data_IF_347438997418
#
_entry.id   IF_347438997418
#
_cell.length_a   1.000
_cell.length_b   1.000
_cell.length_c   1.000
_cell.angle_alpha   90.00
_cell.angle_beta   90.00
_cell.angle_gamma   90.00
#
_symmetry.space_group_name_H-M   'P 1'
#
loop_
_entity.id
_entity.type
_entity.pdbx_description
1 polymer ?
#
# COMPACT_ATOMS: atom_id res chain seq x y z
N UNK A 1 -9.05 -33.15 -55.79
CA UNK A 1 -7.65 -32.69 -56.64
C UNK A 1 -6.74 -31.88 -57.23
N UNK A 2 -5.77 -31.82 -57.81
CA UNK A 2 -5.13 -31.14 -58.81
C UNK A 2 -5.66 -29.12 -59.10
N UNK A 3 -5.03 -28.63 -59.80
CA UNK A 3 -3.91 -28.21 -59.19
C UNK A 3 -3.45 -26.80 -59.89
N UNK A 4 -2.66 -25.77 -59.29
CA UNK A 4 -2.09 -24.55 -59.71
C UNK A 4 -1.19 -24.66 -61.04
N UNK A 5 -0.66 -23.45 -62.15
CA UNK A 5 0.21 -22.56 -61.00
C UNK A 5 0.02 -21.18 -62.50
N UNK A 6 0.54 -20.06 -62.14
CA UNK A 6 1.37 -19.22 -63.05
C UNK A 6 0.15 -17.98 -63.55
N UNK A 7 0.02 -16.89 -63.26
CA UNK A 7 1.20 -16.15 -63.52
C UNK A 7 2.06 -15.53 -64.96
N UNK A 8 2.08 -13.94 -65.08
CA UNK A 8 1.86 -12.67 -64.03
C UNK A 8 2.35 -11.36 -64.38
N UNK A 9 2.14 -10.08 -63.45
CA UNK A 9 3.13 -9.17 -63.72
C UNK A 9 2.30 -8.30 -64.86
N UNK A 10 2.40 -6.83 -64.21
CA UNK A 10 2.59 -6.31 -63.24
C UNK A 10 3.00 -4.71 -63.40
N UNK A 11 3.02 -3.83 -62.67
CA UNK A 11 3.37 -2.07 -62.12
C UNK A 11 3.50 -1.46 -63.45
N UNK A 12 2.99 -0.08 -63.87
CA UNK A 12 2.61 0.86 -62.38
C UNK A 12 1.86 2.00 -63.33
N UNK A 13 1.01 3.22 -62.76
CA UNK A 13 1.29 3.76 -61.19
C UNK A 13 1.49 4.90 -61.13
N UNK A 14 0.45 5.72 -60.79
CA UNK A 14 0.39 7.14 -59.94
C UNK A 14 0.02 8.63 -61.48
N UNK A 15 -1.03 9.20 -61.26
CA UNK A 15 -0.45 10.76 -61.27
C UNK A 15 -1.52 11.44 -60.16
N UNK A 16 -1.36 12.54 -60.29
CA UNK A 16 -2.39 13.38 -59.12
C UNK A 16 -2.20 14.90 -60.20
N UNK A 17 -3.72 15.13 -60.51
CA UNK A 17 -4.53 16.33 -60.80
C UNK A 17 -4.50 17.87 -59.62
N UNK A 18 -3.84 18.95 -60.30
CA UNK A 18 -3.67 19.73 -59.49
C UNK A 18 -5.17 21.06 -61.12
N UNK A 19 -5.46 21.80 -60.10
CA UNK A 19 -5.99 22.81 -59.95
C UNK A 19 -6.21 24.41 -61.15
N UNK A 20 -7.32 24.55 -61.74
CA UNK A 20 -7.56 26.19 -61.27
C UNK A 20 -8.26 26.75 -62.27
N UNK A 21 -9.79 27.45 -62.10
CA UNK A 21 -10.33 28.27 -62.83
C UNK A 21 -11.71 28.59 -63.19
N UNK A 22 -12.21 29.36 -63.72
CA UNK A 22 -12.61 30.69 -63.14
C UNK A 22 -13.59 31.32 -62.91
N UNK A 23 -13.94 32.33 -62.17
CA UNK A 23 -14.63 33.74 -62.15
C UNK A 23 -15.95 34.29 -63.33
N UNK A 24 -16.95 34.75 -62.28
CA UNK A 24 -17.46 36.25 -62.75
C UNK A 24 -19.04 36.27 -61.98
N UNK A 25 -18.99 37.23 -60.97
CA UNK A 25 -19.30 38.93 -61.11
C UNK A 25 -21.05 38.55 -62.06
N UNK A 26 -21.93 40.09 -61.55
CA UNK A 26 -22.07 41.68 -60.60
C UNK A 26 -23.55 41.35 -60.37
N UNK A 27 -24.12 42.11 -59.16
CA UNK A 27 -23.92 43.09 -58.53
C UNK A 27 -24.60 43.13 -57.25
N UNK A 28 -24.97 44.31 -56.62
CA UNK A 28 -24.80 45.80 -56.85
C UNK A 28 -25.52 46.70 -55.68
N UNK A 29 -25.35 47.43 -54.91
CA UNK A 29 -26.25 48.38 -54.33
C UNK A 29 -27.18 48.49 -53.48
N UNK A 30 -27.44 48.94 -52.21
CA UNK A 30 -27.16 50.52 -51.71
C UNK A 30 -27.38 50.63 -50.16
N UNK A 31 -26.73 51.37 -49.09
CA UNK A 31 -26.21 52.64 -48.97
C UNK A 31 -25.90 53.07 -47.69
N UNK A 32 -25.00 54.42 -47.42
CA UNK A 32 -24.73 55.44 -46.51
C UNK A 32 -26.31 55.38 -45.30
N UNK A 33 -25.79 55.64 -43.78
CA UNK A 33 -25.06 56.11 -43.00
C UNK A 33 -24.55 55.82 -41.96
N UNK A 34 -24.66 56.17 -40.39
CA UNK A 34 -23.57 57.35 -40.57
C UNK A 34 -22.44 57.38 -39.28
N UNK A 35 -22.07 58.24 -38.88
CA UNK A 35 -20.32 58.84 -38.33
C UNK A 35 -20.26 58.77 -36.87
N UNK A 36 -19.64 58.61 -36.63
CA UNK A 36 -18.44 59.08 -35.23
C UNK A 36 -18.89 59.82 -33.73
N UNK A 37 -18.76 59.29 -33.15
CA UNK A 37 -17.75 59.94 -31.87
C UNK A 37 -17.34 58.93 -30.54
N UNK A 38 -16.02 59.56 -30.03
CA UNK A 38 -15.16 58.82 -29.61
C UNK A 38 -15.34 59.38 -28.05
N UNK A 39 -15.30 58.46 -26.88
CA UNK A 39 -14.74 59.16 -25.47
C UNK A 39 -14.88 57.87 -24.79
N UNK A 40 -14.01 57.83 -23.50
CA UNK A 40 -14.05 56.67 -22.72
C UNK A 40 -15.27 56.77 -21.76
N UNK A 41 -15.34 56.15 -20.79
CA UNK A 41 -15.45 56.04 -19.47
C UNK A 41 -15.65 54.38 -18.97
N UNK A 42 -14.59 54.39 -17.94
CA UNK A 42 -14.34 52.64 -17.18
C UNK A 42 -15.95 52.65 -16.20
N UNK A 43 -15.89 51.59 -16.33
CA UNK A 43 -17.07 51.13 -15.16
C UNK A 43 -16.50 49.65 -14.94
N UNK A 44 -16.15 49.50 -13.94
CA UNK A 44 -15.64 47.95 -13.63
C UNK A 44 -17.03 47.00 -13.27
N UNK A 45 -17.47 45.96 -13.73
CA UNK A 45 -18.36 45.06 -13.29
C UNK A 45 -17.28 44.31 -12.94
N UNK A 46 -17.36 44.04 -11.61
CA UNK A 46 -17.01 43.08 -10.03
C UNK A 46 -17.40 41.74 -10.02
N UNK A 47 -16.47 41.19 -11.04
CA UNK A 47 -17.51 39.67 -10.89
C UNK A 47 -16.82 38.69 -9.57
N UNK A 48 -17.91 38.11 -8.57
CA UNK A 48 -17.63 37.78 -7.39
C UNK A 48 -16.85 36.87 -7.43
N UNK A 49 -15.81 36.32 -6.37
CA UNK A 49 -15.09 35.07 -6.07
C UNK A 49 -16.05 33.88 -5.81
N UNK A 50 -16.27 33.19 -6.82
CA UNK A 50 -17.05 31.75 -6.66
C UNK A 50 -16.45 31.02 -5.59
N UNK A 51 -16.69 30.57 -4.35
CA UNK A 51 -15.96 29.97 -3.05
C UNK A 51 -15.86 28.09 -3.29
N UNK A 52 -14.41 27.79 -4.56
CA UNK A 52 -14.11 26.69 -4.63
C UNK A 52 -12.59 26.30 -3.91
N UNK A 53 -11.99 26.91 -3.71
CA UNK A 53 -11.11 26.62 -2.72
C UNK A 53 -11.34 25.56 -1.21
N UNK A 54 -11.96 25.67 -1.04
CA UNK A 54 -12.16 25.22 0.69
C UNK A 54 -11.72 23.64 0.87
N UNK A 55 -12.69 23.02 -0.31
CA UNK A 55 -12.72 21.46 0.02
C UNK A 55 -11.60 20.55 -0.50
N UNK A 56 -10.85 21.25 -1.26
CA UNK A 56 -9.50 19.99 -1.30
C UNK A 56 -8.05 20.60 -0.98
N UNK A 57 -7.91 20.90 0.18
CA UNK A 57 -6.77 21.30 0.76
C UNK A 57 -6.27 20.02 1.78
N UNK A 58 -7.19 19.66 2.33
CA UNK A 58 -6.65 18.23 3.27
C UNK A 58 -6.36 17.23 3.01
N UNK A 59 -6.39 16.56 1.32
CA UNK A 59 -5.51 15.44 1.03
C UNK A 59 -4.29 16.29 0.98
N UNK A 60 -3.39 17.35 1.17
CA UNK A 60 -1.89 18.64 1.29
C UNK A 60 -1.78 18.26 2.68
N UNK A 61 -2.89 18.06 3.54
CA UNK A 61 -3.05 18.72 4.85
C UNK A 61 -2.89 17.49 5.83
N UNK A 62 -2.81 16.51 5.71
CA UNK A 62 -2.94 15.26 6.04
C UNK A 62 -1.36 14.71 7.00
N UNK A 63 -1.05 14.41 8.59
CA UNK A 63 -0.21 14.51 8.43
C UNK A 63 0.34 13.00 8.98
N UNK A 64 1.12 12.35 8.29
CA UNK A 64 2.11 10.92 9.31
C UNK A 64 3.10 11.78 9.32
N UNK A 65 2.77 12.16 11.27
CA UNK A 65 3.36 12.72 11.79
C UNK A 65 4.77 11.56 11.98
N UNK A 66 6.28 12.37 11.97
CA UNK A 66 7.52 11.85 11.71
C UNK A 66 7.69 11.14 13.08
N UNK A 67 7.64 9.83 13.11
CA UNK A 67 8.72 8.35 13.70
C UNK A 67 9.27 8.42 13.01
N UNK A 68 9.62 9.14 12.02
CA UNK A 68 11.22 8.13 11.08
C UNK A 68 12.42 8.75 11.14
N UNK A 69 12.15 9.40 12.55
CA UNK A 69 13.86 10.43 12.78
C UNK A 69 14.62 8.65 13.27
N UNK A 70 15.81 9.16 12.80
CA UNK A 70 17.06 8.21 12.65
C UNK A 70 17.63 8.31 13.97
N UNK A 71 18.24 7.05 15.27
CA UNK A 71 18.25 6.81 15.93
C UNK A 71 19.58 7.68 17.32
N UNK A 72 20.19 8.70 16.35
CA UNK A 72 21.18 9.92 16.54
C UNK A 72 21.31 10.90 17.28
N UNK A 73 20.40 11.25 17.74
CA UNK A 73 20.46 12.72 18.94
C UNK A 73 19.70 12.12 20.11
N UNK A 74 20.48 12.04 20.96
CA UNK A 74 19.69 12.32 22.86
C UNK A 74 19.61 13.67 22.99
N UNK A 75 18.79 14.45 23.00
CA UNK A 75 18.52 15.07 24.03
C UNK A 75 17.53 15.74 24.32
N UNK A 76 17.02 16.74 26.02
CA UNK A 76 15.78 16.60 26.53
C UNK A 76 14.63 17.53 26.28
N UNK A 77 13.67 16.99 26.23
CA UNK A 77 12.20 17.94 25.51
C UNK A 77 11.37 17.64 26.41
N UNK A 78 11.50 17.64 27.46
CA UNK A 78 9.87 17.44 28.39
C UNK A 78 9.24 18.90 28.32
N UNK A 79 7.87 18.53 28.07
CA UNK A 79 7.14 19.99 27.99
C UNK A 79 6.11 19.54 28.36
N UNK A 80 6.70 20.58 30.05
CA UNK A 80 5.41 20.92 31.36
C UNK A 80 4.33 21.44 30.61
N UNK A 81 3.09 20.91 31.29
CA UNK A 81 1.81 21.07 31.16
C UNK A 81 1.30 23.10 32.07
N UNK A 82 1.64 23.76 31.33
CA UNK A 82 1.35 25.20 31.44
C UNK A 82 0.00 25.65 31.89
N UNK A 83 -0.93 25.68 32.37
CA UNK A 83 -2.12 26.20 32.20
C UNK A 83 -1.93 27.59 33.61
N UNK A 84 -2.17 28.58 32.10
CA UNK A 84 -2.19 30.09 32.62
C UNK A 84 -3.90 30.33 32.59
N UNK A 85 -4.15 30.86 33.33
CA UNK A 85 -5.43 31.25 34.23
C UNK A 85 -5.51 32.52 33.47
N UNK A 86 -6.75 32.70 32.88
CA UNK A 86 -7.26 34.39 31.64
C UNK A 86 -7.75 35.42 33.29
N UNK A 87 -7.52 36.41 33.24
CA UNK A 87 -7.85 37.60 33.48
C UNK A 87 -9.51 38.08 32.75
N UNK A 88 -10.22 38.44 33.96
CA UNK A 88 -11.63 38.67 32.85
C UNK A 88 -11.44 40.29 33.05
N UNK A 89 -11.74 41.17 31.86
CA UNK A 89 -12.79 41.97 32.14
C UNK A 89 -13.47 42.27 31.25
N UNK A 90 -14.58 43.42 31.58
CA UNK A 90 -16.05 43.23 30.67
C UNK A 90 -16.07 44.61 30.03
N UNK A 91 -16.58 44.79 28.78
CA UNK A 91 -17.84 45.44 28.59
C UNK A 91 -18.80 44.68 26.91
N UNK A 92 -20.19 44.73 26.41
CA UNK A 92 -20.34 43.85 26.01
C UNK A 92 -21.51 44.56 25.09
N UNK A 93 -22.00 43.97 24.08
CA UNK A 93 -23.28 44.16 23.20
C UNK A 93 -23.51 42.51 22.67
N UNK A 94 -24.86 42.60 23.16
CA UNK A 94 -25.61 40.85 22.21
C UNK A 94 -25.57 40.74 21.16
N UNK A 95 -25.23 39.28 20.37
CA UNK A 95 -25.38 39.01 19.38
C UNK A 95 -24.44 37.61 19.47
N UNK A 96 -25.02 36.81 20.26
CA UNK A 96 -23.87 35.07 19.56
C UNK A 96 -24.62 34.05 19.74
N UNK A 97 -26.23 33.88 19.77
CA UNK A 97 -26.78 32.33 19.71
C UNK A 97 -27.01 32.52 17.64
N UNK A 98 -25.59 31.95 17.67
CA UNK A 98 -25.82 30.84 16.31
C UNK A 98 -24.62 30.53 15.39
N UNK A 99 -23.15 31.27 16.00
CA UNK A 99 -22.16 30.94 14.99
C UNK A 99 -21.33 29.64 15.87
N UNK A 100 -21.49 29.54 17.44
CA UNK A 100 -20.63 28.28 18.23
C UNK A 100 -21.42 27.33 17.87
N UNK A 101 -22.63 26.96 17.58
CA UNK A 101 -23.37 24.95 17.19
C UNK A 101 -22.55 25.17 15.53
N UNK A 102 -22.07 25.67 14.69
CA UNK A 102 -21.43 25.03 13.75
C UNK A 102 -19.93 25.47 13.74
N UNK A 103 -19.15 25.94 14.56
CA UNK A 103 -17.81 25.98 14.92
C UNK A 103 -17.28 24.83 15.75
N UNK A 104 -18.15 24.30 16.44
CA UNK A 104 -18.19 23.00 16.95
C UNK A 104 -17.82 21.65 16.01
N UNK A 105 -18.56 21.60 15.11
CA UNK A 105 -18.63 20.57 14.17
C UNK A 105 -17.38 20.18 13.13
N UNK A 106 -16.41 21.12 13.17
CA UNK A 106 -15.42 20.81 11.91
C UNK A 106 -14.15 20.53 12.20
N UNK A 107 -13.99 20.24 13.53
CA UNK A 107 -12.87 19.35 14.65
C UNK A 107 -12.79 17.96 15.27
N UNK A 108 -13.38 17.45 14.64
CA UNK A 108 -13.67 15.84 15.36
C UNK A 108 -12.89 14.71 13.95
N UNK A 109 -12.98 15.10 13.44
CA UNK A 109 -12.72 13.86 12.31
C UNK A 109 -11.51 14.00 11.47
N UNK A 110 -10.30 13.38 11.76
CA UNK A 110 -9.48 13.22 11.43
C UNK A 110 -8.60 11.59 11.88
N UNK A 111 -8.91 11.36 10.56
CA UNK A 111 -8.32 9.49 10.65
C UNK A 111 -6.86 9.17 11.36
N UNK A 112 -6.74 8.66 12.33
CA UNK A 112 -5.69 8.04 12.87
C UNK A 112 -5.75 6.26 12.63
N UNK A 113 -6.49 6.28 12.14
CA UNK A 113 -6.13 4.49 11.42
C UNK A 113 -6.58 4.69 10.52
N UNK A 114 -6.33 3.30 9.55
CA UNK A 114 -6.69 3.15 8.39
C UNK A 114 -6.54 1.64 8.00
N UNK A 115 -7.58 0.95 6.62
CA UNK A 115 -7.23 -0.40 6.96
C UNK A 115 -6.28 -0.18 5.40
N UNK A 116 -5.20 -1.31 5.46
CA UNK A 116 -4.26 -1.50 4.64
C UNK A 116 -4.02 -2.34 3.86
N UNK A 117 -3.78 -2.42 2.22
CA UNK A 117 -3.59 -3.31 1.53
C UNK A 117 -1.61 -3.46 1.22
N UNK A 118 -0.76 -4.13 2.14
CA UNK A 118 0.36 -4.70 2.16
C UNK A 118 1.10 -4.76 0.53
N UNK A 119 2.00 -4.03 0.41
CA UNK A 119 2.77 -4.59 -0.98
C UNK A 119 3.64 -5.66 -0.41
N UNK A 120 4.03 -6.39 -0.97
CA UNK A 120 4.68 -7.73 -0.95
C UNK A 120 5.71 -8.64 -1.78
N UNK A 121 5.14 -8.32 -2.88
CA UNK A 121 6.07 -8.67 -4.17
C UNK A 121 7.75 -7.62 -4.07
N UNK A 122 8.55 -8.29 -4.00
CA UNK A 122 9.59 -7.51 -4.32
C UNK A 122 10.06 -7.03 -5.50
N UNK A 123 9.41 -7.43 -6.75
CA UNK A 123 9.49 -6.53 -8.17
C UNK A 123 8.87 -4.96 -8.12
N UNK A 124 7.71 -4.72 -7.23
CA UNK A 124 7.55 -3.75 -7.07
C UNK A 124 7.95 -2.80 -6.44
N UNK A 125 8.74 -3.26 -5.03
CA UNK A 125 9.65 -2.44 -4.37
C UNK A 125 10.76 -1.60 -4.81
N UNK A 126 11.54 -2.60 -5.47
CA UNK A 126 12.65 -2.56 -6.16
C UNK A 126 12.51 -1.32 -7.71
N UNK A 127 11.39 -1.90 -8.28
CA UNK A 127 10.80 -0.48 -9.78
C UNK A 127 10.68 0.28 -8.73
N UNK A 128 9.55 0.72 -8.11
CA UNK A 128 9.52 2.38 -6.75
C UNK A 128 10.81 2.45 -6.64
N UNK A 129 11.55 1.70 -6.06
CA UNK A 129 12.97 2.17 -5.39
C UNK A 129 13.92 3.03 -6.39
N UNK A 130 13.65 2.07 -7.67
CA UNK A 130 14.95 2.70 -9.21
C UNK A 130 14.18 4.07 -9.13
N UNK A 131 12.76 4.14 -9.63
CA UNK A 131 12.39 5.50 -9.71
C UNK A 131 12.33 6.61 -8.78
N UNK A 132 12.14 6.13 -7.25
CA UNK A 132 12.63 7.36 -6.02
C UNK A 132 14.03 7.37 -6.80
N UNK A 133 15.12 6.86 -6.79
CA UNK A 133 16.82 6.90 -7.05
C UNK A 133 16.95 8.07 -8.14
N UNK A 134 16.06 7.75 -9.37
CA UNK A 134 15.98 8.84 -10.77
C UNK A 134 15.48 9.61 -9.94
N UNK A 135 14.43 10.16 -9.37
CA UNK A 135 13.95 11.31 -9.34
C UNK A 135 14.85 12.03 -8.18
N UNK A 136 15.81 11.03 -6.88
CA UNK A 136 16.89 11.98 -6.22
C UNK A 136 17.71 12.53 -6.66
N UNK A 137 18.21 11.77 -8.46
CA UNK A 137 19.65 11.97 -8.88
C UNK A 137 19.24 13.55 -9.84
N UNK A 138 17.92 13.61 -9.94
CA UNK A 138 17.29 14.83 -10.37
C UNK A 138 17.50 16.09 -9.65
N UNK A 139 16.82 15.68 -8.13
CA UNK A 139 16.80 16.45 -7.57
C UNK A 139 16.78 15.81 -5.76
N UNK A 140 17.78 16.10 -5.40
CA UNK A 140 18.58 15.14 -3.93
C UNK A 140 17.63 16.14 -3.21
N UNK A 141 16.67 17.25 -3.05
CA UNK A 141 15.81 18.03 -1.94
C UNK A 141 14.61 16.86 -1.40
N UNK A 142 14.45 16.18 -2.75
CA UNK A 142 12.81 15.13 -2.85
C UNK A 142 13.41 14.17 -1.42
N UNK A 143 14.58 13.50 -1.76
CA UNK A 143 14.86 12.42 -0.81
C UNK A 143 14.16 12.38 0.59
N UNK A 144 13.68 13.60 1.09
CA UNK A 144 12.74 14.24 2.07
C UNK A 144 11.37 13.92 2.09
N UNK A 145 11.01 13.12 0.38
CA UNK A 145 9.59 13.35 0.44
C UNK A 145 9.38 11.52 0.46
N UNK A 146 10.47 10.94 0.12
CA UNK A 146 9.84 9.63 -0.33
C UNK A 146 9.43 8.56 0.80
N UNK A 147 9.01 7.63 0.55
CA UNK A 147 7.74 6.84 0.77
C UNK A 147 8.90 5.83 1.26
N UNK A 148 9.66 5.19 2.44
CA UNK A 148 10.57 4.11 2.77
C UNK A 148 9.84 2.79 2.31
N UNK A 149 10.38 2.15 1.72
CA UNK A 149 9.76 0.68 0.81
C UNK A 149 8.96 -0.14 1.92
N UNK A 150 9.67 -0.15 3.19
CA UNK A 150 8.52 -0.81 3.97
C UNK A 150 7.61 -0.56 4.64
N UNK A 151 6.74 0.55 3.91
CA UNK A 151 5.56 1.09 4.28
C UNK A 151 4.71 1.61 2.88
N UNK A 152 5.27 0.67 1.75
CA UNK A 152 4.39 0.91 0.51
C UNK A 152 3.24 -0.06 1.06
N UNK A 153 2.02 0.64 0.56
CA UNK A 153 0.80 0.12 0.67
C UNK A 153 0.01 0.55 -0.10
N UNK A 154 -1.41 0.07 -0.48
CA UNK A 154 -2.81 0.91 -0.78
C UNK A 154 -3.59 1.15 0.01
N UNK A 155 -4.28 1.72 0.34
CA UNK A 155 -5.38 2.50 1.73
C UNK A 155 -6.21 2.38 1.01
N UNK A 156 -7.07 1.17 1.75
CA UNK A 156 -8.52 0.67 1.86
C UNK A 156 -9.39 1.36 1.88
N UNK A 157 -9.39 1.80 3.07
CA UNK A 157 -10.44 2.39 4.30
C UNK A 157 -10.02 3.29 5.65
N UNK A 158 -10.31 4.60 5.43
CA UNK A 158 -9.51 5.74 6.59
C UNK A 158 -10.63 5.47 7.54
N UNK A 159 -10.30 5.90 9.11
CA UNK A 159 -11.16 5.65 10.06
C UNK A 159 -10.22 6.67 11.35
N UNK A 160 -11.96 6.98 12.47
CA UNK A 160 -11.24 7.90 13.45
C UNK A 160 -11.39 6.64 14.68
N UNK A 161 -10.12 6.37 15.29
CA UNK A 161 -10.64 5.70 16.76
C UNK A 161 -10.06 6.42 17.82
N UNK A 162 -11.11 6.38 19.02
CA UNK A 162 -10.99 7.41 19.71
C UNK A 162 -10.38 7.13 21.19
N UNK A 163 -10.66 5.22 21.22
CA UNK A 163 -10.24 4.99 22.79
C UNK A 163 -9.45 3.51 22.28
N UNK A 164 -9.65 2.43 23.20
CA UNK A 164 -9.31 1.30 23.24
C UNK A 164 -11.11 -0.19 22.99
N UNK A 165 -11.69 0.52 23.18
CA UNK A 165 -13.12 -0.21 22.71
C UNK A 165 -13.84 0.19 20.94
N UNK A 166 -13.33 1.54 20.23
CA UNK A 166 -13.29 1.51 19.50
C UNK A 166 -12.49 0.78 18.28
N UNK A 167 -11.35 0.35 18.98
CA UNK A 167 -10.03 -0.16 18.41
C UNK A 167 -10.38 -1.80 18.21
N UNK A 168 -11.40 -2.44 19.56
CA UNK A 168 -11.72 -3.41 19.24
C UNK A 168 -12.90 -3.65 18.62
N UNK A 169 -13.72 -2.42 18.33
CA UNK A 169 -14.51 -2.64 17.71
C UNK A 169 -14.10 -2.79 16.24
N UNK A 170 -12.76 -2.11 15.91
CA UNK A 170 -12.30 -2.04 14.50
C UNK A 170 -11.91 -3.19 14.30
N UNK A 171 -11.29 -4.16 15.09
CA UNK A 171 -10.86 -5.47 14.84
C UNK A 171 -11.87 -6.37 14.74
N UNK A 172 -13.32 -6.43 15.23
CA UNK A 172 -14.16 -7.13 14.93
C UNK A 172 -14.90 -6.61 13.77
N UNK A 173 -14.89 -5.37 13.67
CA UNK A 173 -15.30 -5.24 11.99
C UNK A 173 -14.21 -5.27 11.05
N UNK A 174 -13.41 -5.70 11.32
CA UNK A 174 -12.43 -6.36 9.79
C UNK A 174 -12.24 -7.89 9.94
N UNK A 175 -12.57 -8.54 11.11
CA UNK A 175 -12.71 -9.74 11.17
C UNK A 175 -14.48 -10.21 10.41
N UNK A 176 -15.18 -9.53 10.60
CA UNK A 176 -16.33 -9.62 9.86
C UNK A 176 -16.09 -9.36 8.41
N UNK A 177 -15.35 -8.65 8.07
CA UNK A 177 -15.37 -8.39 6.23
C UNK A 177 -14.82 -9.12 5.84
N UNK A 178 -13.81 -10.41 6.66
CA UNK A 178 -13.39 -11.26 6.41
C UNK A 178 -14.47 -12.24 4.91
N UNK A 179 -15.32 -12.61 5.86
CA UNK A 179 -16.25 -13.19 5.22
C UNK A 179 -16.95 -12.69 4.34
N UNK A 180 -17.21 -11.65 3.42
CA UNK A 180 -17.61 -10.38 2.70
C UNK A 180 -16.42 -10.46 1.68
N UNK A 181 -15.17 -10.68 2.25
CA UNK A 181 -13.97 -10.75 0.77
C UNK A 181 -14.20 -12.01 0.41
N UNK A 182 -14.22 -13.13 0.87
CA UNK A 182 -14.18 -14.24 0.55
C UNK A 182 -15.50 -14.87 -0.10
N UNK A 183 -16.75 -14.76 0.23
CA UNK A 183 -17.10 -14.40 -0.53
C UNK A 183 -17.90 -13.62 -2.14
N UNK A 184 -16.78 -12.71 -1.94
CA UNK A 184 -16.94 -11.82 -3.34
C UNK A 184 -15.94 -12.40 -4.13
N UNK A 185 -14.57 -12.85 -3.55
CA UNK A 185 -13.19 -13.57 -4.42
C UNK A 185 -13.99 -14.73 -4.63
N UNK A 186 -14.99 -15.76 -4.04
CA UNK A 186 -15.42 -16.79 -4.30
C UNK A 186 -13.79 -18.52 -4.83
N UNK A 187 -12.87 -17.80 -3.78
CA UNK A 187 -11.67 -18.37 -3.72
C UNK A 187 -10.57 -18.45 -4.92
N UNK A 188 -11.19 -17.40 -5.87
CA UNK A 188 -10.27 -17.06 -7.15
C UNK A 188 -9.23 -16.45 -6.37
N UNK A 189 -7.73 -15.90 -7.17
CA UNK A 189 -6.54 -15.53 -6.99
C UNK A 189 -7.36 -13.90 -7.69
N UNK A 190 -6.96 -12.89 -6.81
CA UNK A 190 -6.98 -11.76 -7.86
C UNK A 190 -5.39 -10.89 -7.74
N UNK A 191 -4.99 -10.62 -8.94
CA UNK A 191 -3.52 -9.95 -8.87
C UNK A 191 -4.11 -8.29 -9.33
N UNK A 192 -3.27 -7.16 -8.93
CA UNK A 192 -2.95 -5.96 -8.80
C UNK A 192 -2.10 -5.79 -9.72
N UNK A 193 -2.03 -5.18 -10.63
CA UNK A 193 -1.31 -4.69 -11.38
C UNK A 193 -1.08 -3.24 -11.59
N UNK A 194 0.37 -2.91 -10.99
CA UNK A 194 0.90 -1.44 -10.83
C UNK A 194 1.33 -1.21 -12.36
N UNK A 195 0.76 0.28 -12.86
CA UNK A 195 1.20 0.68 -14.31
C UNK A 195 0.63 1.84 -13.92
N UNK A 196 2.18 2.54 -14.54
CA UNK A 196 2.44 3.94 -14.48
C UNK A 196 1.99 5.11 -13.61
N UNK A 197 2.86 6.26 -13.80
CA UNK A 197 2.74 7.12 -12.10
C UNK A 197 1.66 8.37 -13.07
N UNK A 198 0.95 8.76 -11.72
CA UNK A 198 0.11 10.00 -12.07
C UNK A 198 0.40 11.22 -9.79
N UNK A 199 -0.47 12.25 -9.84
CA UNK A 199 -0.15 12.59 -9.08
C UNK A 199 -1.55 13.16 -8.48
N UNK A 200 -1.51 12.97 -7.40
CA UNK A 200 -2.67 14.55 -6.28
C UNK A 200 -1.92 15.73 -6.35
N UNK A 201 -2.45 16.60 -7.36
CA UNK A 201 -1.90 18.09 -7.44
C UNK A 201 -0.16 18.39 -7.39
N UNK A 202 0.26 17.75 -8.07
CA UNK A 202 1.64 17.50 -7.55
C UNK A 202 2.06 17.44 -6.17
N UNK A 203 1.63 17.17 -5.21
CA UNK A 203 2.01 16.84 -3.75
C UNK A 203 2.03 15.45 -3.45
N UNK A 204 1.66 14.73 -3.95
CA UNK A 204 1.23 13.52 -3.73
C UNK A 204 1.81 12.71 -4.91
N UNK A 205 3.16 11.69 -5.31
CA UNK A 205 3.15 10.86 -6.81
C UNK A 205 3.21 9.52 -6.38
N UNK A 206 2.55 8.86 -7.31
CA UNK A 206 1.95 7.69 -7.14
C UNK A 206 1.67 6.91 -8.33
N UNK A 207 1.91 5.32 -8.12
CA UNK A 207 1.76 4.32 -9.15
C UNK A 207 0.42 4.13 -9.37
N UNK A 208 -0.26 4.10 -10.16
CA UNK A 208 -1.71 3.57 -10.40
C UNK A 208 -1.95 1.82 -10.66
N UNK A 209 -3.12 1.88 -10.21
CA UNK A 209 -3.93 0.49 -10.34
C UNK A 209 -4.34 0.19 -11.36
N UNK A 210 -4.29 -0.58 -12.43
CA UNK A 210 -4.84 -0.52 -13.45
C UNK A 210 -5.76 -1.59 -13.68
N UNK A 211 -5.40 -3.13 -13.23
CA UNK A 211 -6.90 -4.10 -13.07
C UNK A 211 -7.58 -4.22 -11.82
N UNK A 212 -8.64 -5.02 -11.78
CA UNK A 212 -8.95 -5.63 -10.60
C UNK A 212 -9.69 -4.26 -9.53
N UNK A 213 -9.57 -3.21 -10.08
CA UNK A 213 -9.92 -1.59 -9.39
C UNK A 213 -11.07 -1.42 -8.93
N UNK A 214 -12.37 -2.27 -9.87
CA UNK A 214 -13.82 -2.64 -9.53
C UNK A 214 -13.65 -3.20 -8.03
N UNK A 215 -12.67 -4.40 -8.04
CA UNK A 215 -12.81 -5.75 -6.98
C UNK A 215 -13.05 -4.18 -5.22
N UNK A 216 -11.35 -3.92 -6.00
CA UNK A 216 -10.92 -3.25 -4.38
C UNK A 216 -11.97 -2.16 -4.51
N UNK A 217 -13.04 -1.67 -5.48
CA UNK A 217 -14.16 -0.51 -4.91
C UNK A 217 -14.85 -1.29 -4.24
N UNK A 218 -15.64 -2.09 -4.66
CA UNK A 218 -16.43 -2.93 -4.02
C UNK A 218 -16.51 -3.73 -2.44
N UNK A 219 -14.93 -3.90 -2.20
CA UNK A 219 -14.41 -4.29 -0.79
C UNK A 219 -14.44 -3.00 -0.12
N UNK A 220 -13.81 -1.88 -0.79
CA UNK A 220 -13.57 -0.49 0.34
C UNK A 220 -14.99 0.03 0.72
N UNK A 221 -16.02 -0.05 -0.45
CA UNK A 221 -17.93 0.22 -0.08
C UNK A 221 -17.94 -1.01 1.02
N UNK A 222 -17.88 -1.89 1.00
CA UNK A 222 -18.83 -2.95 1.97
C UNK A 222 -17.79 -3.09 3.13
N UNK A 223 -16.72 -2.56 3.54
CA UNK A 223 -16.00 -2.42 4.28
C UNK A 223 -16.05 -1.01 5.08
N UNK A 224 -16.19 -0.15 4.31
CA UNK A 224 -16.79 1.18 4.52
C UNK A 224 -18.22 1.17 5.58
N UNK A 225 -19.11 0.31 4.92
CA UNK A 225 -20.43 -0.14 5.55
C UNK A 225 -20.53 -0.81 6.85
N UNK A 226 -19.54 -1.86 6.74
CA UNK A 226 -19.69 -2.57 8.12
C UNK A 226 -18.95 -2.08 9.10
N UNK A 227 -18.11 -0.87 9.06
CA UNK A 227 -17.28 -0.10 9.99
C UNK A 227 -18.37 1.09 10.20
N UNK A 228 -19.12 1.55 9.68
CA UNK A 228 -20.33 2.55 10.03
C UNK A 228 -21.52 1.76 10.21
N UNK A 229 -21.64 0.40 10.51
CA UNK A 229 -22.59 -0.29 10.87
C UNK A 229 -22.19 -0.47 12.16
N UNK A 230 -21.10 -0.91 12.57
CA UNK A 230 -19.98 -0.86 13.91
C UNK A 230 -20.39 0.18 14.91
N UNK A 231 -21.16 1.22 14.08
CA UNK A 231 -21.17 2.75 14.53
C UNK A 231 -19.19 3.83 14.72
N UNK A 232 -18.40 2.98 13.67
CA UNK A 232 -16.89 3.43 13.85
C UNK A 232 -17.16 4.60 12.49
N UNK A 233 -16.70 5.86 13.34
CA UNK A 233 -16.42 7.46 11.87
C UNK A 233 -15.23 6.23 10.77
N UNK A 234 -15.59 6.33 10.05
CA UNK A 234 -14.79 5.64 8.66
C UNK A 234 -15.08 5.78 7.48
N UNK A 235 -14.65 5.82 6.37
CA UNK A 235 -14.44 6.59 4.82
C UNK A 235 -14.36 7.85 4.95
N UNK A 236 -14.42 8.05 3.71
CA UNK A 236 -14.39 9.38 2.89
C UNK A 236 -16.02 9.94 2.51
N UNK A 237 -16.29 11.12 1.83
CA UNK A 237 -17.03 11.96 1.06
C UNK A 237 -16.85 11.45 -0.05
N UNK A 238 -15.10 11.28 -0.87
CA UNK A 238 -14.63 10.93 -1.83
C UNK A 238 -15.03 9.79 -2.69
N UNK A 239 -15.09 9.42 -3.96
CA UNK A 239 -15.04 8.36 -4.27
C UNK A 239 -13.20 7.48 -4.45
N UNK A 240 -13.71 6.49 -3.87
CA UNK A 240 -12.39 5.76 -3.60
C UNK A 240 -11.81 5.86 -4.89
N UNK A 241 -10.26 5.46 -4.85
CA UNK A 241 -8.94 5.44 -6.13
C UNK A 241 -8.00 4.87 -5.29
N UNK A 242 -7.90 3.30 -5.72
CA UNK A 242 -7.06 2.59 -5.12
C UNK A 242 -5.55 3.55 -5.62
N UNK A 243 -4.49 3.42 -4.99
CA UNK A 243 -3.20 4.05 -5.69
C UNK A 243 -2.05 3.85 -4.66
N UNK A 244 -0.88 3.75 -5.10
CA UNK A 244 0.15 3.06 -4.40
C UNK A 244 1.19 4.20 -4.16
N UNK A 245 1.58 4.79 -3.38
CA UNK A 245 1.96 6.06 -2.90
C UNK A 245 3.60 6.06 -3.08
N UNK A 246 4.09 6.21 -3.81
CA UNK A 246 5.82 6.51 -3.58
C UNK A 246 6.03 7.64 -3.13
N UNK A 247 5.96 8.86 -2.81
CA UNK A 247 6.62 10.11 -2.62
C UNK A 247 5.07 11.24 -1.86
N UNK A 248 5.26 11.58 -0.92
CA UNK A 248 4.70 12.94 -0.60
C UNK A 248 5.28 13.80 -0.06
N UNK A 249 5.23 15.35 -0.68
CA UNK A 249 5.78 16.38 -0.08
C UNK A 249 5.36 16.93 1.10
N UNK A 250 4.17 16.50 1.88
CA UNK A 250 3.22 16.15 3.04
C UNK A 250 4.24 16.25 4.20
N UNK A 251 5.43 15.04 3.73
CA UNK A 251 6.21 14.48 4.88
C UNK A 251 7.26 15.25 4.98
N UNK A 252 7.64 16.38 4.85
CA UNK A 252 8.75 17.75 5.13
C UNK A 252 8.16 18.64 5.32
N UNK A 253 7.87 19.32 6.04
CA UNK A 253 7.67 20.73 6.53
C UNK A 253 8.67 21.52 6.23
N UNK A 254 10.10 21.56 6.17
CA UNK A 254 11.28 22.17 5.45
C UNK A 254 10.97 21.68 4.04
N UNK A 255 10.90 20.52 3.16
CA UNK A 255 10.70 21.14 1.80
C UNK A 255 9.78 21.47 1.55
N UNK A 256 8.58 21.42 2.06
CA UNK A 256 7.28 22.67 1.71
C UNK A 256 7.63 23.67 1.77
N UNK A 257 8.65 24.59 2.19
CA UNK A 257 9.45 25.51 1.93
C UNK A 257 9.80 25.77 0.60
N UNK A 258 10.95 24.90 0.62
CA UNK A 258 11.24 25.17 -0.83
C UNK A 258 11.05 24.64 -2.05
N UNK A 259 9.97 23.58 -2.12
CA UNK A 259 9.56 22.97 -2.98
C UNK A 259 7.98 23.15 -3.19
N UNK A 260 7.02 23.29 -3.62
CA UNK A 260 5.89 23.67 -3.91
C UNK A 260 4.78 22.76 -4.46
N UNK A 261 5.77 22.34 -5.63
CA UNK A 261 5.19 20.79 -6.62
C UNK A 261 6.29 20.22 -6.69
N UNK A 262 5.58 18.48 -6.87
CA UNK A 262 6.62 18.12 -7.77
C UNK A 262 6.68 18.06 -9.27
N UNK A 263 7.66 18.47 -10.01
CA UNK A 263 7.38 18.16 -11.32
C UNK A 263 7.62 17.06 -12.17
N UNK A 264 6.73 16.81 -13.11
CA UNK A 264 6.40 15.68 -13.54
C UNK A 264 7.48 15.06 -14.56
N UNK A 265 8.77 16.00 -15.18
CA UNK A 265 9.69 15.76 -16.16
C UNK A 265 10.70 15.06 -14.88
N UNK A 266 10.59 14.82 -13.73
CA UNK A 266 11.12 13.74 -13.27
C UNK A 266 10.96 12.77 -13.07
N UNK A 267 10.27 12.21 -13.42
CA UNK A 267 9.44 10.82 -13.67
C UNK A 267 8.81 10.76 -15.13
N UNK A 268 8.88 11.07 -16.09
CA UNK A 268 7.98 11.29 -17.39
C UNK A 268 8.74 10.00 -18.06
N UNK A 269 10.01 10.05 -18.04
CA UNK A 269 10.69 8.03 -18.01
C UNK A 269 10.35 6.77 -17.73
N UNK A 270 8.97 6.75 -16.65
CA UNK A 270 8.21 6.24 -15.70
C UNK A 270 6.81 6.08 -15.90
N UNK A 271 6.46 7.04 -16.54
CA UNK A 271 5.07 7.47 -16.56
C UNK A 271 4.08 6.44 -16.98
N UNK A 272 4.35 5.57 -17.94
CA UNK A 272 4.27 4.59 -18.49
C UNK A 272 4.37 2.83 -17.75
N UNK A 273 5.74 3.01 -17.35
CA UNK A 273 6.38 1.59 -16.73
C UNK A 273 5.38 0.50 -15.57
N UNK A 274 5.46 -0.20 -15.95
CA UNK A 274 5.01 -1.54 -15.52
C UNK A 274 5.97 -1.80 -14.25
N UNK A 275 5.32 -1.75 -13.01
CA UNK A 275 6.29 -2.23 -11.80
C UNK A 275 5.86 -3.40 -11.09
N UNK A 276 4.92 -4.09 -11.42
CA UNK A 276 4.66 -5.59 -10.95
C UNK A 276 2.98 -5.46 -10.68
N UNK A 277 2.74 -7.28 -10.49
CA UNK A 277 1.23 -7.59 -10.04
C UNK A 277 1.51 -7.87 -8.13
N UNK A 278 0.59 -7.40 -7.57
CA UNK A 278 0.34 -7.06 -5.83
C UNK A 278 -0.75 -8.40 -5.69
N UNK A 279 -0.32 -10.04 -4.95
CA UNK A 279 -1.31 -10.65 -5.16
C UNK A 279 -2.36 -9.99 -4.00
N UNK A 280 -4.19 -9.94 -3.90
CA UNK A 280 -4.65 -9.87 -2.69
C UNK A 280 -4.74 -10.58 -2.18
N UNK A 281 -4.00 -10.62 -0.74
CA UNK A 281 -3.50 -11.84 0.30
C UNK A 281 -3.58 -11.51 1.70
N UNK A 282 -3.64 -10.02 2.02
CA UNK A 282 -4.22 -9.57 3.11
C UNK A 282 -4.64 -8.20 3.67
N UNK A 283 -5.52 -7.51 4.26
CA UNK A 283 -5.36 -6.19 5.11
C UNK A 283 -5.06 -6.47 6.57
N UNK A 284 -4.38 -5.12 7.04
CA UNK A 284 -4.35 -5.14 8.32
C UNK A 284 -4.85 -3.75 8.30
N UNK A 285 -5.49 -3.64 9.91
CA UNK A 285 -5.88 -2.53 10.34
C UNK A 285 -4.33 -1.81 10.89
N UNK A 286 -4.16 -0.99 10.46
CA UNK A 286 -3.27 -0.18 10.58
C UNK A 286 -3.56 0.81 11.88
N UNK A 287 -1.99 1.80 12.59
CA UNK A 287 -2.27 2.57 12.89
C UNK A 287 -1.44 4.10 12.08
N UNK A 288 -1.74 5.23 12.26
CA UNK A 288 -0.79 6.03 11.61
C UNK A 288 -0.19 6.73 12.68
N UNK A 289 -0.43 6.65 14.21
CA UNK A 289 0.21 7.14 14.83
C UNK A 289 1.24 6.54 15.74
N UNK A 290 1.24 4.97 15.91
CA UNK A 290 1.87 4.03 17.13
C UNK A 290 3.13 4.27 16.34
N UNK A 291 4.26 4.03 16.98
CA UNK A 291 5.24 3.44 16.08
C UNK A 291 5.45 2.08 15.61
N UNK A 292 6.36 2.25 14.24
CA UNK A 292 6.31 1.45 13.07
C UNK A 292 7.22 0.38 13.97
N UNK A 293 6.62 -1.10 12.93
CA UNK A 293 7.38 -1.94 13.15
C UNK A 293 8.89 -2.25 12.50
N UNK A 294 10.14 -2.93 13.54
CA UNK A 294 11.35 -2.70 13.01
C UNK A 294 11.39 -3.00 11.41
N UNK A 295 10.84 -4.11 10.58
CA UNK A 295 10.72 -3.67 9.19
C UNK A 295 10.19 -2.38 7.90
N UNK A 296 10.00 -1.65 8.93
CA UNK A 296 9.66 -0.42 8.35
C UNK A 296 8.02 -0.17 8.39
N UNK A 297 7.21 -0.96 8.08
CA UNK A 297 5.82 -1.34 8.51
C UNK A 297 5.01 -0.45 9.39
N UNK A 298 3.86 -0.63 9.27
CA UNK A 298 3.09 0.77 10.13
C UNK A 298 2.59 -0.69 11.64
N UNK A 299 2.23 -0.20 12.37
CA UNK A 299 2.05 -0.68 13.49
C UNK A 299 0.41 -1.45 13.38
N UNK A 300 0.41 -2.31 13.35
CA UNK A 300 -1.14 -3.18 13.30
C UNK A 300 -1.35 -3.50 14.08
N UNK A 301 -3.07 -2.87 14.31
CA UNK A 301 -4.10 -3.60 15.36
C UNK A 301 -4.34 -5.22 15.47
N UNK A 302 -4.63 -5.85 14.14
CA UNK A 302 -5.01 -7.05 13.79
C UNK A 302 -4.75 -7.17 12.48
N UNK A 303 -5.15 -8.29 11.39
CA UNK A 303 -4.87 -8.19 9.68
C UNK A 303 -6.08 -9.46 9.87
N UNK A 304 -6.31 -10.24 8.64
CA UNK A 304 -7.28 -10.60 8.00
C UNK A 304 -6.43 -11.48 6.62
N UNK A 305 -6.34 -12.50 6.43
CA UNK A 305 -5.74 -12.92 5.23
C UNK A 305 -6.90 -13.81 4.33
N UNK A 306 -6.21 -13.97 3.20
CA UNK A 306 -7.29 -14.16 1.95
C UNK A 306 -6.68 -15.54 1.00
N UNK A 307 -7.83 -16.21 0.88
CA UNK A 307 -6.99 -17.26 -0.04
C UNK A 307 -7.54 -19.10 0.50
N UNK A 308 -7.45 -19.94 -0.21
CA UNK A 308 -6.77 -21.24 0.36
C UNK A 308 -6.03 -21.63 1.25
N UNK A 309 -5.24 -20.79 1.67
CA UNK A 309 -4.18 -20.92 2.16
C UNK A 309 -4.37 -21.47 3.88
N UNK A 310 -5.62 -21.50 4.61
CA UNK A 310 -6.09 -22.35 5.30
C UNK A 310 -5.52 -23.76 6.09
N UNK A 311 -6.09 -24.29 5.01
CA UNK A 311 -5.36 -25.54 5.32
C UNK A 311 -3.76 -25.50 4.91
N UNK A 312 -3.54 -25.36 4.27
CA UNK A 312 -2.05 -25.14 3.38
C UNK A 312 -0.43 -24.30 4.07
N UNK A 313 -1.56 -23.95 5.34
CA UNK A 313 -0.57 -23.01 5.76
C UNK A 313 -0.36 -23.61 7.48
N UNK A 314 -1.68 -24.12 8.00
CA UNK A 314 -1.79 -25.02 8.90
C UNK A 314 -1.24 -26.39 8.40
N UNK A 315 -1.14 -26.82 7.41
CA UNK A 315 -0.40 -27.56 7.24
C UNK A 315 1.67 -27.77 6.91
N UNK A 316 1.81 -26.40 6.54
CA UNK A 316 3.68 -25.62 6.39
C UNK A 316 3.69 -25.40 8.38
N UNK A 317 2.57 -25.02 8.74
CA UNK A 317 3.49 -24.73 10.17
C UNK A 317 3.30 -25.72 10.98
N UNK A 318 2.11 -26.72 11.02
CA UNK A 318 2.25 -28.18 11.52
C UNK A 318 3.68 -29.06 11.54
N UNK A 319 4.21 -28.89 9.92
CA UNK A 319 5.35 -29.28 9.48
C UNK A 319 6.31 -28.65 10.16
N UNK A 320 6.49 -27.45 10.01
CA UNK A 320 7.49 -26.58 10.86
C UNK A 320 7.68 -27.20 11.80
N UNK A 321 6.38 -27.24 12.92
CA UNK A 321 7.10 -27.19 14.36
C UNK A 321 7.33 -29.28 14.47
N UNK A 322 6.91 -29.86 13.73
CA UNK A 322 7.48 -31.53 14.15
C UNK A 322 8.44 -31.52 13.51
N UNK A 323 9.07 -30.97 12.39
CA UNK A 323 10.35 -30.62 12.17
C UNK A 323 11.33 -29.90 13.12
N UNK A 324 10.86 -28.99 13.79
CA UNK A 324 11.36 -28.77 14.79
C UNK A 324 11.83 -29.53 15.82
N UNK A 325 10.91 -30.00 16.73
CA UNK A 325 10.56 -31.39 17.73
C UNK A 325 11.62 -32.28 17.04
N UNK A 326 11.74 -33.06 16.10
CA UNK A 326 12.50 -33.83 15.76
C UNK A 326 13.99 -33.18 15.45
N UNK A 327 14.45 -31.99 14.88
CA UNK A 327 15.94 -31.34 14.99
C UNK A 327 16.09 -31.34 16.47
N UNK A 328 15.19 -30.99 17.85
CA UNK A 328 15.50 -31.12 19.34
C UNK A 328 16.11 -32.80 19.57
N UNK A 329 15.20 -33.34 18.98
CA UNK A 329 15.26 -34.89 19.78
C UNK A 329 16.86 -35.47 18.93
N UNK A 330 16.80 -35.04 17.82
CA UNK A 330 18.77 -35.29 17.05
C UNK A 330 19.30 -34.74 17.73
N UNK A 331 19.35 -33.44 18.17
CA UNK A 331 19.95 -33.06 19.23
C UNK A 331 20.53 -33.28 20.40
N UNK A 332 19.60 -33.82 21.18
CA UNK A 332 19.60 -34.83 22.26
C UNK A 332 20.49 -36.09 22.36
N UNK A 333 19.97 -36.64 21.13
CA UNK A 333 20.48 -38.18 20.72
C UNK A 333 22.30 -37.76 20.42
N UNK A 334 22.54 -36.65 19.65
CA UNK A 334 23.72 -36.35 19.92
C UNK A 334 24.66 -35.99 20.42
N UNK A 335 23.88 -35.27 21.58
CA UNK A 335 24.18 -34.88 22.99
C UNK A 335 24.87 -36.26 23.97
N UNK A 336 24.05 -37.17 23.76
CA UNK A 336 24.11 -38.08 24.91
C UNK A 336 24.90 -39.06 23.82
N UNK A 337 25.03 -39.41 22.26
CA UNK A 337 26.25 -40.09 21.57
C UNK A 337 27.70 -39.16 22.03
N UNK A 338 27.42 -38.18 22.14
CA UNK A 338 29.05 -37.26 22.64
C UNK A 338 29.25 -37.91 23.64
N UNK A 339 28.72 -38.53 24.62
CA UNK A 339 28.96 -38.62 25.85
C UNK A 339 30.38 -39.61 25.78
N UNK A 340 31.43 -40.05 26.63
CA UNK A 340 32.27 -41.58 26.09
C UNK A 340 31.56 -42.65 27.47
N UNK A 341 31.08 -42.43 28.25
CA UNK A 341 30.40 -43.51 29.17
C UNK A 341 29.24 -43.85 28.50
N UNK A 342 28.18 -42.89 27.98
CA UNK A 342 27.03 -43.59 27.15
C UNK A 342 27.69 -44.37 25.97
N UNK A 343 28.53 -44.13 25.38
CA UNK A 343 29.12 -44.56 24.06
C UNK A 343 29.96 -45.99 24.46
N UNK A 344 30.64 -45.93 25.73
CA UNK A 344 31.50 -47.74 26.69
C UNK A 344 29.72 -48.12 26.43
N UNK A 345 29.14 -47.94 27.66
CA UNK A 345 27.92 -48.46 27.55
C UNK A 345 27.07 -49.29 26.35
N UNK A 346 26.99 -48.29 25.19
CA UNK A 346 26.44 -48.80 24.18
C UNK A 346 27.17 -50.30 23.40
N UNK A 347 28.17 -50.13 23.69
CA UNK A 347 29.45 -51.02 23.29
C UNK A 347 29.48 -52.00 23.94
N UNK A 348 29.21 -52.26 25.19
CA UNK A 348 29.81 -53.23 26.50
C UNK A 348 27.87 -54.06 26.03
N UNK A 349 26.79 -53.33 26.13
CA UNK A 349 25.49 -54.17 25.52
C UNK A 349 25.80 -54.70 24.20
N UNK A 350 26.24 -54.32 23.20
CA UNK A 350 26.10 -54.49 22.09
C UNK A 350 27.14 -55.53 21.58
N UNK A 351 28.44 -56.08 22.38
CA UNK A 351 28.92 -56.61 22.20
C UNK A 351 29.58 -58.07 23.48
N UNK A 352 28.99 -57.63 24.78
CA UNK A 352 29.04 -58.93 25.58
C UNK A 352 28.08 -60.03 25.15
N UNK A 353 26.97 -59.61 24.60
CA UNK A 353 25.95 -60.74 24.02
C UNK A 353 26.36 -61.92 22.99
N UNK A 354 27.69 -61.18 22.35
CA UNK A 354 28.65 -62.37 21.73
C UNK A 354 29.04 -63.13 22.18
N UNK A 355 29.72 -63.12 23.45
CA UNK A 355 30.39 -63.71 24.18
C UNK A 355 29.27 -65.10 25.00
N UNK A 356 28.09 -64.74 25.57
CA UNK A 356 27.39 -65.40 25.85
C UNK A 356 26.74 -66.02 24.95
N UNK A 357 26.63 -66.12 24.03
CA UNK A 357 26.43 -66.81 22.75
C UNK A 357 27.38 -68.18 22.15
N UNK A 358 28.28 -67.69 22.37
CA UNK A 358 29.80 -68.28 21.83
C UNK A 358 29.67 -69.53 23.04
N UNK A 359 29.75 -69.30 24.20
CA UNK A 359 30.08 -70.74 25.05
C UNK A 359 28.87 -72.03 25.07
N UNK A 360 27.66 -71.69 24.18
CA UNK A 360 26.60 -72.62 24.31
C UNK A 360 26.77 -73.49 22.57
N UNK A 361 27.64 -73.18 21.83
CA UNK A 361 27.64 -73.86 21.11
C UNK A 361 29.20 -75.03 21.25
N UNK A 362 29.99 -74.24 21.93
CA UNK A 362 31.30 -75.21 21.82
C UNK A 362 30.85 -76.43 23.23
N UNK A 363 30.04 -76.54 23.57
CA UNK A 363 29.38 -77.27 24.86
C UNK A 363 28.47 -78.58 24.11
N UNK A 364 28.33 -78.67 23.11
CA UNK A 364 27.29 -79.59 22.17
C UNK A 364 27.92 -80.46 21.06
N UNK A 365 29.46 -80.29 20.89
CA UNK A 365 29.76 -80.46 19.46
C UNK A 365 31.35 -81.47 20.02
N UNK A 366 31.01 -82.42 21.19
CA UNK A 366 32.47 -83.34 21.10
C UNK A 366 31.60 -84.92 21.96
N UNK A 367 30.55 -85.47 21.16
CA UNK A 367 30.50 -87.04 22.20
C UNK A 367 29.33 -87.68 20.84
N UNK A 368 30.21 -88.14 19.66
CA UNK A 368 29.78 -89.99 19.67
C UNK A 368 30.08 -90.46 17.79
N UNK A 369 31.34 -90.67 18.17
CA UNK A 369 32.15 -91.82 17.42
C UNK A 369 31.57 -93.34 16.82
N UNK A 370 30.50 -93.94 16.45
CA UNK A 370 29.93 -95.34 15.84
C UNK A 370 31.41 -95.73 15.43
N UNK A 371 31.72 -96.31 15.92
CA UNK A 371 32.84 -97.45 14.78
C UNK A 371 32.11 -99.06 14.23
N UNK A 372 32.57 -99.44 13.46
CA UNK A 372 32.33 -100.43 12.93
C UNK A 372 30.73 -100.79 12.74
#
# INVERSE_FOLDING_TARGET
>A
MALRPAAGEGRAGGDASRAAGAIREHDGLENVQQKKIFKENKTQQREEPRAADSVDSLMAEMPFLDTDIDDECVMHATSEINIKKKRKRTTGREIEEGIERKKKKNKQYQPNYFISLPITNPEITVSIQAVQDAIIQKDQRLSKAMVRSGSLHVTMLLMHLSNEEEISTAVDALSESKVFVEDLLRGKRVDLSFQGIDHFKNQVGFVKLVENTTILTEIAEAMKKIFQEKGILAGEERAFKPHLTFMKLSKSMELRKQVKKIDSNLYEDFKSHYFGDEILHRFDLCSMLKKKQPNGYYYCESSIVFGKSHEADLAKEALRRETQALLSRLNQIKALLSSPEIRTKISEELFEDRHYSNSKWESCVDSESPNA
#
